data_IF_644446922068
#
_entry.id   IF_644446922068
#
_cell.length_a   1.000
_cell.length_b   1.000
_cell.length_c   1.000
_cell.angle_alpha   90.00
_cell.angle_beta   90.00
_cell.angle_gamma   90.00
#
_symmetry.space_group_name_H-M   'P 1'
#
loop_
_entity.id
_entity.type
_entity.pdbx_description
1 polymer ?
#
# COMPACT_ATOMS: atom_id res chain seq x y z
N UNK A 1 -30.46 -9.20 12.56
CA UNK A 1 -29.27 -10.39 12.30
C UNK A 1 -28.74 -10.53 13.60
N UNK A 2 -28.25 -11.32 13.95
CA UNK A 2 -28.09 -11.93 15.24
C UNK A 2 -26.95 -11.32 15.35
N UNK A 3 -26.37 -10.49 16.85
CA UNK A 3 -25.30 -9.85 17.26
C UNK A 3 -24.28 -10.70 16.97
N UNK A 4 -23.77 -11.85 17.10
CA UNK A 4 -22.94 -12.98 16.65
C UNK A 4 -22.55 -12.93 15.38
N UNK A 5 -23.46 -12.52 14.38
CA UNK A 5 -23.13 -12.43 12.54
C UNK A 5 -22.86 -11.45 12.76
N UNK A 6 -23.41 -10.35 13.10
CA UNK A 6 -22.72 -9.06 12.97
C UNK A 6 -21.20 -8.74 13.33
N UNK A 7 -21.07 -9.05 14.72
CA UNK A 7 -19.33 -9.37 14.86
C UNK A 7 -18.76 -10.87 14.08
N UNK A 8 -19.23 -11.57 13.69
CA UNK A 8 -18.42 -12.21 13.01
C UNK A 8 -18.59 -11.69 11.44
N UNK A 9 -19.34 -10.49 10.72
CA UNK A 9 -18.73 -10.28 9.30
C UNK A 9 -17.72 -9.21 9.52
N UNK A 10 -17.46 -8.34 10.89
CA UNK A 10 -17.26 -7.36 10.61
C UNK A 10 -15.87 -7.93 10.67
N UNK A 11 -15.23 -9.07 11.48
CA UNK A 11 -14.24 -9.73 11.69
C UNK A 11 -13.81 -10.02 10.57
N UNK A 12 -14.36 -10.83 9.47
CA UNK A 12 -14.26 -11.43 7.93
C UNK A 12 -13.95 -10.21 7.52
N UNK A 13 -14.11 -8.86 7.27
CA UNK A 13 -13.85 -7.20 6.99
C UNK A 13 -12.77 -6.97 7.53
N UNK A 14 -12.38 -7.06 8.32
CA UNK A 14 -11.27 -6.34 9.13
C UNK A 14 -10.26 -7.09 8.58
N UNK A 15 -10.02 -9.12 8.39
CA UNK A 15 -9.18 -9.65 7.76
C UNK A 15 -9.06 -8.85 6.49
N UNK A 16 -9.99 -9.06 5.57
CA UNK A 16 -9.49 -8.78 4.06
C UNK A 16 -8.94 -7.35 4.07
N UNK A 17 -9.13 -6.18 4.82
CA UNK A 17 -8.49 -4.74 5.05
C UNK A 17 -7.19 -5.04 5.21
N UNK A 18 -7.05 -5.98 6.12
CA UNK A 18 -5.70 -6.33 7.01
C UNK A 18 -4.55 -7.04 5.61
N UNK A 19 -5.15 -8.08 5.33
CA UNK A 19 -4.61 -8.60 3.97
C UNK A 19 -4.08 -7.57 3.07
N UNK A 20 -5.45 -6.65 2.55
CA UNK A 20 -5.28 -5.27 1.22
C UNK A 20 -3.91 -4.76 2.19
N UNK A 21 -3.69 -3.98 3.37
CA UNK A 21 -2.41 -3.43 3.82
C UNK A 21 -1.16 -4.17 3.33
N UNK A 22 -1.40 -5.52 3.72
CA UNK A 22 0.32 -6.12 3.12
C UNK A 22 0.49 -6.38 1.93
N UNK A 23 -0.69 -6.41 0.77
CA UNK A 23 -0.84 -6.14 -0.36
C UNK A 23 0.30 -4.74 -0.87
N UNK A 24 -0.44 -3.86 -0.19
CA UNK A 24 -0.25 -2.45 -0.44
C UNK A 24 1.58 -2.03 0.14
N UNK A 25 1.71 -2.67 0.96
CA UNK A 25 3.17 -2.92 1.74
C UNK A 25 4.18 -2.93 0.46
N UNK A 26 3.71 -4.56 -0.09
CA UNK A 26 4.62 -5.18 -1.02
C UNK A 26 4.93 -4.03 -2.15
N UNK A 27 3.88 -3.54 -2.62
CA UNK A 27 3.84 -3.16 -3.75
C UNK A 27 4.77 -1.04 -3.95
N UNK A 28 4.50 -0.92 -2.49
CA UNK A 28 5.44 0.35 -1.97
C UNK A 28 6.68 -0.10 -2.10
N UNK A 29 7.06 -1.49 -1.62
CA UNK A 29 8.54 -1.62 -1.24
C UNK A 29 8.95 -1.74 -2.85
N UNK A 30 8.46 -2.61 -3.81
CA UNK A 30 8.98 -2.85 -5.06
C UNK A 30 8.80 -1.14 -5.51
N UNK A 31 8.00 -0.52 -5.43
CA UNK A 31 7.96 0.62 -6.55
C UNK A 31 9.22 1.61 -5.61
N UNK A 32 9.37 1.77 -4.41
CA UNK A 32 10.82 2.55 -3.81
C UNK A 32 12.00 1.82 -3.86
N UNK A 33 11.64 0.37 -4.29
CA UNK A 33 13.27 -0.23 -4.52
C UNK A 33 13.92 -0.03 -5.47
N UNK A 34 12.42 0.20 -6.78
CA UNK A 34 12.80 0.21 -8.20
C UNK A 34 13.23 1.91 -8.21
N UNK A 35 12.79 3.07 -8.03
CA UNK A 35 13.05 3.98 -7.92
C UNK A 35 14.51 4.49 -7.32
N UNK A 36 14.61 3.59 -6.21
CA UNK A 36 16.27 3.47 -5.64
C UNK A 36 17.28 3.74 -6.46
N UNK A 37 16.98 2.18 -7.48
CA UNK A 37 17.94 1.61 -8.41
C UNK A 37 18.14 2.05 -9.67
N UNK A 38 16.64 3.25 -10.15
CA UNK A 38 17.27 3.82 -11.51
C UNK A 38 17.72 4.88 -11.09
N UNK A 39 17.39 5.86 -10.17
CA UNK A 39 17.85 6.87 -9.78
C UNK A 39 19.47 6.91 -9.12
N UNK A 40 20.50 5.77 -9.37
CA UNK A 40 21.29 5.07 -8.74
C UNK A 40 22.55 5.70 -9.89
N UNK A 41 22.73 7.36 -9.37
CA UNK A 41 23.61 8.08 -10.81
C UNK A 41 25.42 7.53 -10.56
N UNK A 42 25.49 6.75 -9.27
CA UNK A 42 26.54 6.15 -9.27
C UNK A 42 27.05 4.63 -10.12
N UNK A 43 25.97 4.05 -10.14
CA UNK A 43 26.17 2.95 -11.44
C UNK A 43 25.58 3.42 -12.71
N UNK A 44 24.26 4.27 -13.01
CA UNK A 44 23.91 5.08 -14.09
C UNK A 44 23.78 6.18 -14.60
N UNK A 45 24.91 6.49 -15.91
CA UNK A 45 25.09 8.11 -15.84
C UNK A 45 23.70 8.73 -16.37
N UNK A 46 23.84 9.81 -15.85
CA UNK A 46 22.37 11.14 -16.32
C UNK A 46 22.02 11.12 -17.54
N UNK A 47 22.92 10.77 -18.53
CA UNK A 47 22.26 10.87 -19.93
C UNK A 47 21.40 8.99 -20.14
N UNK A 48 21.55 8.09 -19.52
CA UNK A 48 20.86 6.74 -19.75
C UNK A 48 19.78 7.00 -18.72
N UNK A 49 19.53 7.85 -17.82
CA UNK A 49 18.26 7.26 -16.76
C UNK A 49 17.31 7.20 -17.48
N UNK A 50 16.23 6.12 -17.07
CA UNK A 50 15.21 6.00 -17.82
C UNK A 50 13.82 6.88 -17.02
N UNK A 51 14.15 7.93 -17.01
CA UNK A 51 13.41 8.98 -16.41
C UNK A 51 11.86 9.43 -16.34
N UNK A 52 11.54 8.66 -17.44
CA UNK A 52 9.80 8.30 -17.91
C UNK A 52 8.90 7.24 -16.94
N UNK A 53 9.85 5.96 -16.95
CA UNK A 53 9.59 4.86 -16.23
C UNK A 53 9.57 5.02 -14.56
N UNK A 54 10.70 5.82 -13.95
CA UNK A 54 11.27 6.01 -12.76
C UNK A 54 9.94 7.17 -12.60
N UNK A 55 9.55 8.01 -13.30
CA UNK A 55 8.03 9.25 -12.62
C UNK A 55 7.18 7.75 -12.73
N UNK A 56 6.72 7.34 -13.66
CA UNK A 56 5.62 6.19 -13.67
C UNK A 56 5.95 5.38 -12.10
N UNK A 57 7.02 5.18 -11.49
CA UNK A 57 7.05 4.31 -10.25
C UNK A 57 6.67 5.26 -9.16
N UNK A 58 7.21 6.01 -9.36
CA UNK A 58 6.56 7.84 -8.22
C UNK A 58 5.55 7.41 -8.14
N UNK A 59 5.07 7.72 -9.15
CA UNK A 59 3.22 8.08 -9.57
C UNK A 59 2.34 6.50 -8.71
N UNK A 60 3.03 5.28 -9.03
CA UNK A 60 2.38 4.11 -8.39
C UNK A 60 3.00 4.08 -7.06
N UNK A 61 4.12 4.49 -6.98
CA UNK A 61 3.67 4.98 -5.06
C UNK A 61 3.04 5.35 -4.36
N UNK A 62 3.14 6.91 -4.73
CA UNK A 62 2.45 7.84 -4.06
C UNK A 62 1.01 7.02 -4.46
N UNK A 63 0.27 6.37 -5.28
CA UNK A 63 -0.81 6.05 -5.16
C UNK A 63 -0.96 5.01 -4.12
N UNK A 64 -0.28 3.89 -4.08
CA UNK A 64 -0.44 2.76 -3.35
C UNK A 64 -0.46 3.48 -1.68
N UNK A 65 1.01 4.73 -1.59
CA UNK A 65 0.56 5.49 -0.01
C UNK A 65 -0.98 5.66 0.20
N UNK A 66 -1.45 6.54 -0.25
CA UNK A 66 -2.51 6.95 -0.54
C UNK A 66 -3.91 6.36 -0.15
N UNK A 67 -3.43 4.89 -0.77
CA UNK A 67 -4.64 3.52 -0.72
C UNK A 67 -4.10 2.98 0.93
N UNK A 68 -3.00 2.72 1.38
CA UNK A 68 -2.75 2.35 2.46
C UNK A 68 -3.16 3.09 3.66
N UNK A 69 -2.83 4.55 3.50
CA UNK A 69 -3.09 5.60 4.63
C UNK A 69 -4.83 5.47 4.65
N UNK A 70 -5.66 5.27 3.55
CA UNK A 70 -7.29 5.34 3.62
C UNK A 70 -7.52 3.55 4.32
N UNK A 71 -6.80 2.65 4.23
CA UNK A 71 -7.21 1.30 4.58
C UNK A 71 -6.78 1.42 5.52
N UNK A 72 -5.22 1.59 6.56
CA UNK A 72 -5.02 1.76 7.89
C UNK A 72 -6.79 2.53 8.58
N UNK A 73 -6.74 3.46 7.82
CA UNK A 73 -7.83 4.55 8.80
C UNK A 73 -9.26 3.60 9.51
N UNK A 74 -9.73 2.95 7.75
CA UNK A 74 -10.67 1.50 7.70
C UNK A 74 -10.42 0.85 8.72
N UNK A 75 -9.33 0.24 8.92
CA UNK A 75 -9.16 -0.91 9.88
C UNK A 75 -8.95 -0.05 11.46
N UNK A 76 -8.38 0.86 11.53
CA UNK A 76 -8.45 1.43 12.90
C UNK A 76 -9.63 1.62 13.29
N UNK A 77 -11.20 2.42 12.47
CA UNK A 77 -12.49 2.52 13.09
C UNK A 77 -12.94 0.93 12.92
N UNK A 78 -13.09 -0.23 12.28
CA UNK A 78 -13.45 -1.53 12.12
C UNK A 78 -12.94 -2.00 13.87
N UNK A 79 -12.05 -1.89 14.13
CA UNK A 79 -11.04 -2.43 15.18
C UNK A 79 -11.65 -1.69 16.75
N UNK A 80 -12.39 -0.36 16.12
CA UNK A 80 -13.04 0.20 17.87
C UNK A 80 -14.36 -0.25 17.38
N UNK A 81 -14.81 -0.87 16.55
CA UNK A 81 -16.52 -1.18 16.75
C UNK A 81 -16.61 -1.98 17.17
N UNK A 82 -15.27 -3.29 16.85
CA UNK A 82 -15.44 -4.70 17.62
C UNK A 82 -15.00 -4.41 19.17
N UNK A 83 -14.56 -3.95 19.60
CA UNK A 83 -14.00 -3.96 20.75
C UNK A 83 -15.16 -3.61 22.23
#
# INVERSE_FOLDING_TARGET
MSINLERAAMRGRLAELQEEAKRLRLKIEGNATAIRQGLNTALTPVDDLEVPQLSEQMDNLVMAWAELQKVGSDIARLERELR
#
